data_IF_241978116544
#
_entry.id   IF_241978116544
#
_cell.length_a   1.000
_cell.length_b   1.000
_cell.length_c   1.000
_cell.angle_alpha   90.00
_cell.angle_beta   90.00
_cell.angle_gamma   90.00
#
_symmetry.space_group_name_H-M   'P 1'
#
loop_
_entity.id
_entity.type
_entity.pdbx_description
1 polymer ?
#
# COMPACT_ATOMS: atom_id res chain seq x y z
N UNK A 1 -13.42 24.73 -9.12
CA UNK A 1 -13.69 23.95 -7.85
C UNK A 1 -12.84 22.25 -8.51
N UNK A 2 -11.66 22.09 -8.24
CA UNK A 2 -10.81 21.27 -9.04
C UNK A 2 -10.96 19.72 -7.50
N UNK A 3 -11.89 18.76 -8.53
CA UNK A 3 -11.67 17.67 -7.84
C UNK A 3 -10.23 17.17 -8.08
N UNK A 4 -9.82 16.91 -6.92
CA UNK A 4 -8.32 16.27 -6.49
C UNK A 4 -8.70 14.44 -6.37
N UNK A 5 -9.29 14.43 -7.39
CA UNK A 5 -9.58 12.62 -7.34
C UNK A 5 -8.24 12.01 -8.19
N UNK A 6 -7.73 13.21 -8.76
CA UNK A 6 -6.44 12.81 -9.47
C UNK A 6 -5.19 12.11 -9.40
N UNK A 7 -5.26 11.62 -8.31
CA UNK A 7 -4.09 10.70 -8.11
C UNK A 7 -4.31 9.39 -7.58
N UNK A 8 -5.58 8.75 -7.41
CA UNK A 8 -5.99 7.38 -6.83
C UNK A 8 -6.82 7.73 -7.81
N UNK A 9 -7.32 6.77 -8.71
CA UNK A 9 -8.12 6.39 -9.67
C UNK A 9 -9.31 5.50 -8.97
N UNK A 10 -9.13 4.87 -7.69
CA UNK A 10 -9.39 4.10 -6.81
C UNK A 10 -10.34 5.12 -5.85
N UNK A 11 -11.50 5.02 -5.51
CA UNK A 11 -12.25 5.58 -4.00
C UNK A 11 -11.69 5.48 -3.08
N UNK A 12 -11.56 6.09 -2.02
CA UNK A 12 -11.30 5.23 -0.50
C UNK A 12 -12.39 4.89 0.39
N UNK A 13 -12.59 3.37 0.01
CA UNK A 13 -13.40 2.97 0.46
C UNK A 13 -13.39 3.03 2.17
N UNK A 14 -14.59 3.44 2.80
CA UNK A 14 -14.52 3.22 3.73
C UNK A 14 -14.27 2.66 4.80
N UNK A 15 -13.64 2.62 6.03
CA UNK A 15 -12.82 1.32 6.83
C UNK A 15 -13.73 0.66 7.38
N UNK A 16 -14.72 -0.03 7.05
CA UNK A 16 -15.62 -0.54 7.47
C UNK A 16 -15.58 -1.92 7.64
N UNK A 17 -13.89 -2.09 7.69
CA UNK A 17 -13.29 -4.20 7.96
C UNK A 17 -13.28 -3.77 9.46
N UNK A 18 -12.64 -2.74 9.98
CA UNK A 18 -12.54 -3.16 11.45
C UNK A 18 -13.48 -3.61 12.30
N UNK A 19 -14.97 -3.38 11.97
CA UNK A 19 -16.12 -3.86 12.70
C UNK A 19 -15.98 -5.76 13.50
N UNK A 20 -15.38 -6.34 11.52
CA UNK A 20 -15.72 -7.68 11.53
C UNK A 20 -14.20 -8.36 12.52
N UNK A 21 -13.14 -7.54 12.43
CA UNK A 21 -11.69 -7.86 13.21
C UNK A 21 -12.61 -8.08 14.84
N UNK A 22 -12.00 -9.47 15.21
CA UNK A 22 -12.69 -9.62 16.74
C UNK A 22 -11.95 -8.75 17.79
N UNK A 23 -13.03 -8.13 18.07
CA UNK A 23 -12.49 -6.94 19.38
C UNK A 23 -11.12 -7.47 20.23
N UNK A 24 -11.21 -8.94 20.85
CA UNK A 24 -10.34 -9.10 21.25
C UNK A 24 -8.78 -9.46 21.08
N UNK A 25 -8.46 -9.32 19.82
CA UNK A 25 -7.26 -9.66 19.29
C UNK A 25 -6.05 -8.48 19.03
N UNK A 26 -7.04 -7.58 18.11
CA UNK A 26 -5.54 -6.48 17.95
C UNK A 26 -6.79 -4.88 17.76
N UNK A 27 -6.96 -3.60 18.82
CA UNK A 27 -7.01 -2.60 18.71
C UNK A 27 -6.64 -2.33 17.74
N UNK A 28 -6.88 -2.22 16.63
CA UNK A 28 -5.94 -1.44 14.99
C UNK A 28 -6.98 0.00 15.61
N UNK A 29 -6.07 1.00 16.47
CA UNK A 29 -6.59 1.85 16.33
C UNK A 29 -6.29 3.17 15.31
N UNK A 30 -8.20 2.55 14.51
CA UNK A 30 -7.90 4.50 13.50
C UNK A 30 -7.66 5.23 13.91
N UNK A 31 -6.50 5.74 13.15
CA UNK A 31 -6.25 6.78 13.30
C UNK A 31 -7.14 7.87 13.07
N UNK A 32 -6.95 9.00 13.95
CA UNK A 32 -7.46 10.46 13.74
C UNK A 32 -7.62 10.77 12.19
N UNK A 33 -6.58 10.45 11.47
CA UNK A 33 -6.62 10.81 10.19
C UNK A 33 -7.64 10.16 9.14
N UNK A 34 -7.77 8.89 9.70
CA UNK A 34 -8.42 7.88 8.83
C UNK A 34 -10.16 8.47 8.93
N UNK A 35 -10.50 9.30 10.21
CA UNK A 35 -11.91 9.49 10.36
C UNK A 35 -12.15 10.88 9.52
N UNK A 36 -11.16 11.63 9.08
CA UNK A 36 -11.22 13.07 7.83
C UNK A 36 -11.69 12.81 6.39
N UNK A 37 -12.72 13.41 6.35
CA UNK A 37 -13.42 12.85 5.02
C UNK A 37 -13.16 13.70 4.04
N UNK A 38 -12.48 14.92 4.27
CA UNK A 38 -11.91 16.11 3.41
C UNK A 38 -10.09 15.88 3.63
N UNK A 39 -9.38 15.93 2.67
CA UNK A 39 -8.06 15.30 2.50
C UNK A 39 -7.95 16.75 1.94
N UNK A 40 -6.85 17.87 2.60
CA UNK A 40 -6.70 19.14 2.72
C UNK A 40 -5.04 18.87 2.05
N UNK A 41 -4.47 19.72 1.43
CA UNK A 41 -3.59 19.94 0.53
C UNK A 41 -2.16 19.80 2.09
N UNK A 42 -1.17 19.51 2.12
CA UNK A 42 -0.13 19.45 2.95
C UNK A 42 0.73 21.12 3.33
N UNK A 43 0.35 21.33 4.49
CA UNK A 43 0.47 23.09 4.71
C UNK A 43 2.09 23.54 4.23
N UNK A 44 2.88 22.31 4.76
CA UNK A 44 4.52 22.83 4.08
C UNK A 44 4.78 22.91 2.83
N UNK A 45 3.43 22.47 1.96
CA UNK A 45 3.89 22.75 0.69
C UNK A 45 3.69 23.90 -0.08
N UNK A 46 5.08 24.67 -0.60
CA UNK A 46 5.48 25.53 -1.23
C UNK A 46 4.33 25.93 -1.75
N UNK A 47 4.26 24.92 -3.12
CA UNK A 47 2.87 26.12 -4.25
C UNK A 47 2.23 24.10 -4.51
N UNK A 48 0.79 24.04 -3.43
CA UNK A 48 -0.08 22.61 -3.80
C UNK A 48 -0.40 22.66 -5.09
N UNK A 49 -0.60 24.07 -6.09
CA UNK A 49 -1.17 23.63 -7.49
C UNK A 49 0.06 22.93 -8.49
N UNK A 50 1.23 23.25 -7.93
CA UNK A 50 2.65 22.51 -9.03
C UNK A 50 2.88 21.32 -8.53
N UNK A 51 2.42 21.10 -7.22
CA UNK A 51 3.39 19.49 -6.96
C UNK A 51 2.71 18.25 -7.37
N UNK A 52 3.82 17.89 -8.29
CA UNK A 52 3.73 16.60 -8.88
C UNK A 52 4.14 15.48 -7.75
N UNK A 53 3.41 14.51 -7.01
CA UNK A 53 4.39 13.72 -6.09
C UNK A 53 4.74 12.31 -6.67
N UNK A 54 4.52 12.26 -8.56
CA UNK A 54 4.89 10.96 -8.82
C UNK A 54 6.37 11.16 -10.08
N UNK A 55 7.52 10.80 -9.74
CA UNK A 55 8.79 11.15 -10.58
C UNK A 55 8.63 10.67 -11.76
N UNK A 56 7.91 9.56 -12.03
CA UNK A 56 8.20 8.75 -13.27
C UNK A 56 6.92 8.73 -13.85
N UNK A 57 6.42 9.28 -15.00
CA UNK A 57 5.32 9.55 -15.89
C UNK A 57 5.01 7.93 -16.63
N UNK A 58 4.66 6.94 -16.48
CA UNK A 58 4.75 5.62 -16.95
C UNK A 58 4.22 5.68 -17.99
N UNK A 59 2.97 6.43 -18.63
CA UNK A 59 2.69 6.89 -20.13
C UNK A 59 3.13 7.47 -21.25
N UNK A 60 4.46 8.33 -20.71
CA UNK A 60 5.13 9.26 -21.45
C UNK A 60 6.26 8.10 -21.83
N UNK A 61 7.00 7.51 -20.49
CA UNK A 61 8.32 6.66 -20.69
C UNK A 61 8.43 5.38 -20.27
N UNK A 62 8.31 4.41 -21.83
CA UNK A 62 7.94 3.09 -22.13
C UNK A 62 9.33 2.44 -21.85
N UNK A 63 10.43 2.98 -21.50
CA UNK A 63 11.25 2.13 -20.48
C UNK A 63 11.57 1.88 -19.15
N UNK A 64 10.82 3.15 -18.89
CA UNK A 64 10.55 3.51 -17.28
C UNK A 64 9.45 2.23 -16.91
N UNK A 65 8.36 2.53 -18.21
CA UNK A 65 6.67 1.64 -18.16
C UNK A 65 7.03 -0.15 -18.06
N UNK A 66 8.02 -0.37 -18.91
CA UNK A 66 8.56 -2.14 -18.74
C UNK A 66 9.24 -2.53 -17.80
N UNK A 67 10.24 -1.48 -17.37
CA UNK A 67 11.07 -1.72 -16.04
C UNK A 67 10.13 -2.29 -15.01
N UNK A 68 9.04 -1.29 -14.47
CA UNK A 68 8.58 -1.44 -13.45
C UNK A 68 6.97 -2.52 -13.63
N UNK A 69 6.35 -2.66 -14.67
CA UNK A 69 5.50 -3.25 -15.04
C UNK A 69 6.36 -5.05 -14.50
N UNK A 70 8.04 -5.21 -15.40
CA UNK A 70 8.49 -6.17 -14.82
C UNK A 70 8.56 -6.43 -13.57
N UNK A 71 9.35 -5.51 -12.41
CA UNK A 71 9.64 -5.45 -11.14
C UNK A 71 7.67 -5.79 -10.37
N UNK A 72 7.09 -5.66 -10.80
CA UNK A 72 5.76 -5.69 -10.36
C UNK A 72 5.21 -6.91 -10.47
N UNK A 73 5.15 -7.52 -11.93
CA UNK A 73 4.76 -9.11 -11.84
C UNK A 73 5.70 -10.20 -10.94
N UNK A 74 7.47 -9.51 -11.29
CA UNK A 74 8.00 -10.77 -10.63
C UNK A 74 7.92 -10.40 -9.28
N UNK A 75 7.38 -9.62 -8.65
CA UNK A 75 7.25 -9.71 -6.91
C UNK A 75 5.58 -10.11 -6.64
N UNK A 76 5.10 -10.51 -7.71
CA UNK A 76 3.23 -10.47 -6.97
C UNK A 76 3.50 -12.01 -6.37
N UNK A 77 4.14 -13.02 -5.92
CA UNK A 77 4.87 -14.14 -5.45
C UNK A 77 4.56 -13.41 -4.09
N UNK A 78 5.42 -12.99 -3.61
CA UNK A 78 5.68 -12.28 -2.85
C UNK A 78 4.29 -11.54 -1.94
N UNK A 79 3.66 -10.84 -2.54
CA UNK A 79 2.54 -10.28 -1.84
C UNK A 79 1.63 -11.21 -1.80
N UNK A 80 1.69 -12.22 -2.87
CA UNK A 80 0.49 -14.07 -2.18
C UNK A 80 1.09 -14.27 -1.24
N UNK A 81 2.67 -14.26 -0.73
CA UNK A 81 2.74 -14.98 0.47
C UNK A 81 2.31 -14.14 1.67
N UNK A 82 2.82 -13.29 1.62
CA UNK A 82 2.60 -12.36 2.60
C UNK A 82 0.45 -12.69 3.34
N UNK A 83 -0.36 -12.11 1.74
CA UNK A 83 -1.27 -12.54 1.90
C UNK A 83 -1.95 -13.69 2.58
N UNK A 84 -1.21 -14.91 2.42
CA UNK A 84 -1.14 -16.05 2.86
C UNK A 84 -1.12 -16.47 3.90
N UNK A 85 0.09 -15.97 4.52
CA UNK A 85 0.59 -15.76 5.97
C UNK A 85 -0.04 -14.68 6.98
N UNK A 86 -0.88 -13.77 6.64
CA UNK A 86 -1.59 -13.72 7.43
C UNK A 86 -2.80 -13.86 7.88
N UNK A 87 -3.06 -14.90 7.07
CA UNK A 87 -4.43 -16.01 7.23
C UNK A 87 -4.16 -17.13 7.37
N UNK A 88 -3.00 -17.95 7.71
CA UNK A 88 -2.57 -19.40 7.43
C UNK A 88 -3.78 -20.40 8.15
N UNK A 89 -4.74 -19.34 8.87
CA UNK A 89 -5.96 -20.91 9.81
C UNK A 89 -7.13 -20.76 8.55
N UNK A 90 -7.04 -19.77 7.79
CA UNK A 90 -7.78 -20.21 6.51
C UNK A 90 -7.88 -20.71 5.21
N UNK A 91 -9.05 -21.60 5.51
CA UNK A 91 -9.15 -22.85 4.02
C UNK A 91 -9.38 -22.26 2.60
N UNK A 92 -9.80 -21.32 2.88
CA UNK A 92 -10.25 -20.65 1.41
C UNK A 92 -8.87 -19.12 1.27
N UNK A 93 -7.55 -19.10 1.89
CA UNK A 93 -6.60 -18.69 1.61
C UNK A 93 -6.26 -18.59 0.10
N UNK A 94 -5.95 -19.71 -0.01
CA UNK A 94 -5.07 -20.18 -0.88
C UNK A 94 -5.90 -20.03 -2.22
N UNK A 95 -7.14 -20.22 -2.22
CA UNK A 95 -7.78 -19.89 -3.67
C UNK A 95 -7.77 -17.88 -3.71
N UNK A 96 -8.40 -17.72 -2.44
CA UNK A 96 -8.93 -16.29 -2.98
C UNK A 96 -6.98 -15.43 -3.54
N UNK A 97 -5.87 -15.87 -2.64
CA UNK A 97 -4.65 -15.44 -3.06
C UNK A 97 -4.04 -15.91 -4.71
N UNK A 98 -4.48 -17.14 -5.21
CA UNK A 98 -4.55 -17.24 -6.37
C UNK A 98 -5.59 -16.44 -7.39
N UNK A 99 -6.54 -16.22 -6.83
CA UNK A 99 -7.56 -14.87 -7.98
C UNK A 99 -7.20 -13.79 -7.57
N UNK A 100 -6.40 -13.34 -6.49
CA UNK A 100 -5.54 -11.88 -6.50
C UNK A 100 -4.61 -12.25 -7.57
N UNK A 101 -3.76 -13.06 -7.59
CA UNK A 101 -2.86 -12.76 -8.63
C UNK A 101 -2.97 -13.04 -10.15
N UNK A 102 -3.99 -13.84 -10.28
CA UNK A 102 -4.47 -13.85 -12.07
C UNK A 102 -4.96 -12.98 -11.87
N UNK A 103 -6.00 -11.97 -11.48
CA UNK A 103 -6.44 -10.65 -11.58
C UNK A 103 -5.50 -9.72 -11.75
N UNK A 104 -4.68 -9.28 -11.18
CA UNK A 104 -3.20 -8.25 -11.13
C UNK A 104 -2.38 -8.97 -12.29
N UNK A 105 -1.90 -10.22 -12.39
CA UNK A 105 -1.26 -10.08 -13.88
C UNK A 105 -2.21 -10.04 -14.79
N UNK A 106 -3.12 -10.44 -15.06
CA UNK A 106 -4.11 -9.76 -16.35
C UNK A 106 -4.19 -8.80 -16.08
N UNK A 107 -4.35 -7.52 -15.20
CA UNK A 107 -4.21 -6.50 -15.63
C UNK A 107 -2.91 -5.72 -15.55
N UNK A 108 -2.09 -5.88 -15.64
CA UNK A 108 -0.49 -5.68 -16.02
C UNK A 108 -0.43 -5.88 -17.52
N UNK A 109 -0.74 -6.76 -18.00
CA UNK A 109 -0.70 -7.47 -19.47
C UNK A 109 -1.54 -6.52 -20.08
N UNK A 110 -2.67 -5.64 -19.41
CA UNK A 110 -3.69 -5.14 -19.86
C UNK A 110 -2.96 -3.50 -20.01
N UNK A 111 -2.10 -3.08 -19.50
CA UNK A 111 -1.41 -2.47 -19.23
C UNK A 111 0.08 -1.77 -20.20
N UNK A 112 0.16 -3.32 -20.31
CA UNK A 112 1.53 -3.39 -21.43
C UNK A 112 0.81 -2.97 -22.62
N UNK A 113 -0.30 -3.44 -23.18
CA UNK A 113 -0.86 -2.98 -24.46
C UNK A 113 -1.16 -1.75 -24.32
N UNK A 114 -2.36 -1.26 -23.56
CA UNK A 114 -2.85 -0.08 -23.24
C UNK A 114 -2.92 0.52 -21.69
N UNK A 115 -1.58 1.93 -21.62
CA UNK A 115 -1.16 2.06 -20.67
C UNK A 115 -2.27 3.12 -20.13
N UNK A 116 -2.74 3.63 -20.80
CA UNK A 116 -3.60 4.77 -20.39
C UNK A 116 -5.17 4.13 -20.11
N UNK A 117 -5.88 2.59 -20.39
CA UNK A 117 -6.78 2.26 -20.27
C UNK A 117 -7.51 2.39 -18.76
N UNK A 118 -6.32 2.66 -17.49
CA UNK A 118 -7.13 3.48 -16.41
C UNK A 118 -6.76 4.57 -15.81
N UNK A 119 -6.00 5.42 -17.21
CA UNK A 119 -5.49 6.37 -16.63
C UNK A 119 -4.70 6.85 -16.90
N UNK A 120 -4.07 7.65 -15.53
CA UNK A 120 -2.38 7.85 -15.51
C UNK A 120 -1.80 6.71 -15.13
N UNK A 121 -1.24 6.00 -15.36
CA UNK A 121 -0.17 5.00 -15.02
C UNK A 121 1.08 5.36 -14.68
N UNK A 122 0.64 5.73 -13.41
CA UNK A 122 2.26 5.86 -12.28
C UNK A 122 3.07 4.84 -11.52
N UNK A 123 4.21 4.38 -10.91
CA UNK A 123 4.51 3.36 -10.05
C UNK A 123 3.67 3.58 -8.79
N UNK A 124 2.76 4.73 -8.52
CA UNK A 124 2.04 4.79 -6.67
C UNK A 124 0.45 4.12 -7.54
N UNK A 125 -0.15 4.15 -9.02
CA UNK A 125 -1.17 3.81 -8.95
C UNK A 125 -0.97 2.17 -9.21
N UNK A 126 0.36 1.93 -9.68
CA UNK A 126 0.35 -0.01 -9.72
C UNK A 126 0.42 -0.62 -7.84
N UNK A 127 0.87 0.42 -6.66
CA UNK A 127 0.85 -0.05 -5.66
C UNK A 127 -0.36 0.12 -4.91
N UNK A 128 -1.50 1.22 -5.34
CA UNK A 128 -2.62 1.18 -4.91
C UNK A 128 -3.43 0.03 -5.68
N UNK A 129 -3.36 0.08 -6.73
CA UNK A 129 -3.87 -1.40 -7.05
C UNK A 129 -3.73 -3.01 -6.57
N UNK A 130 -2.51 -3.00 -6.10
CA UNK A 130 -1.92 -4.47 -5.18
C UNK A 130 -2.71 -4.21 -4.23
N UNK A 131 -2.73 -2.93 -3.63
CA UNK A 131 -3.48 -3.22 -2.27
C UNK A 131 -4.95 -3.20 -1.77
N UNK A 132 -5.71 -2.67 -3.42
CA UNK A 132 -6.85 -2.44 -3.61
C UNK A 132 -7.49 -4.07 -3.75
N UNK A 133 -6.60 -4.66 -4.70
CA UNK A 133 -7.24 -6.04 -4.76
C UNK A 133 -7.08 -6.91 -3.77
N UNK A 134 -5.42 -7.04 -2.44
CA UNK A 134 -5.56 -7.72 -1.24
C UNK A 134 -6.84 -7.05 -0.82
N UNK A 135 -7.53 -6.04 -0.92
CA UNK A 135 -8.69 -5.99 0.13
C UNK A 135 -10.35 -6.20 -0.14
N UNK A 136 -9.75 -6.64 -1.95
CA UNK A 136 -11.39 -6.94 -2.29
C UNK A 136 -11.25 -8.48 -2.56
N UNK A 137 -9.96 -8.99 -2.48
CA UNK A 137 -10.03 -10.77 -2.04
C UNK A 137 -9.38 -10.77 -0.31
N UNK A 138 -10.78 -10.19 0.45
CA UNK A 138 -10.46 -10.42 1.88
C UNK A 138 -8.97 -10.43 2.64
N UNK A 139 -7.63 -10.07 1.99
CA UNK A 139 -6.29 -9.51 3.07
C UNK A 139 -6.26 -7.98 3.44
N UNK A 140 -6.96 -7.85 4.31
CA UNK A 140 -6.82 -6.38 4.40
C UNK A 140 -5.57 -5.84 5.30
N UNK A 141 -5.00 -6.60 6.00
CA UNK A 141 -3.50 -5.94 5.94
C UNK A 141 -2.45 -7.52 6.02
N UNK A 142 -2.08 -7.67 5.11
CA UNK A 142 -0.86 -9.25 4.81
C UNK A 142 0.11 -9.16 5.69
N UNK A 143 0.99 -7.87 6.04
CA UNK A 143 1.39 -7.62 7.11
C UNK A 143 1.63 -7.34 8.75
N UNK A 144 0.33 -7.59 9.11
CA UNK A 144 0.25 -6.93 10.19
C UNK A 144 0.82 -8.31 11.61
N UNK A 145 1.28 -9.27 11.31
CA UNK A 145 2.08 -10.01 12.25
C UNK A 145 3.73 -9.42 12.21
N UNK A 146 4.09 -9.43 10.64
CA UNK A 146 5.37 -8.87 10.98
C UNK A 146 5.67 -7.76 11.45
N UNK A 147 4.85 -6.80 11.36
CA UNK A 147 4.90 -5.13 12.11
C UNK A 147 4.48 -5.11 13.15
N UNK A 148 3.93 -6.18 13.75
CA UNK A 148 3.57 -6.59 15.34
C UNK A 148 5.17 -6.99 16.12
N UNK A 149 5.81 -8.07 15.16
CA UNK A 149 7.23 -8.77 15.23
C UNK A 149 8.05 -7.72 15.70
N UNK A 150 7.81 -6.86 14.71
CA UNK A 150 9.52 -6.06 14.33
C UNK A 150 9.33 -4.70 15.07
N UNK A 151 8.00 -5.07 15.48
CA UNK A 151 7.65 -3.01 16.93
C UNK A 151 8.04 -3.91 17.83
N UNK A 152 7.78 -4.75 18.35
CA UNK A 152 8.48 -5.53 19.47
C UNK A 152 9.51 -5.36 19.81
N UNK A 153 10.48 -6.13 19.06
CA UNK A 153 11.77 -5.87 18.77
C UNK A 153 12.35 -4.61 18.45
N UNK A 154 11.90 -3.70 18.03
CA UNK A 154 12.25 -2.67 18.21
C UNK A 154 11.97 -1.36 19.55
N UNK A 155 11.12 -1.83 20.03
CA UNK A 155 10.61 -0.91 21.38
C UNK A 155 11.74 -2.00 22.22
N UNK A 156 12.45 -3.30 22.30
CA UNK A 156 12.55 -4.18 23.05
C UNK A 156 14.49 -2.95 23.29
N UNK A 157 14.58 -2.50 21.88
CA UNK A 157 16.00 -2.18 21.81
C UNK A 157 15.98 -0.71 21.97
N UNK A 158 14.85 0.37 22.30
CA UNK A 158 14.54 1.69 21.96
C UNK A 158 15.33 2.22 23.09
N UNK A 159 15.46 1.65 24.68
CA UNK A 159 16.59 2.60 25.29
C UNK A 159 17.81 2.32 25.43
N UNK A 160 18.34 1.21 25.00
CA UNK A 160 19.57 0.91 24.67
C UNK A 160 20.34 2.30 23.52
N UNK A 161 19.17 2.07 22.27
CA UNK A 161 19.76 3.46 21.86
C UNK A 161 19.44 4.53 21.98
N UNK A 162 18.26 4.93 22.76
CA UNK A 162 18.76 6.28 23.44
C UNK A 162 19.96 6.75 24.00
N UNK A 163 20.35 5.72 25.04
CA UNK A 163 21.40 6.03 25.92
C UNK A 163 22.47 5.85 25.00
N UNK A 164 22.49 5.63 24.31
CA UNK A 164 23.72 5.20 22.95
C UNK A 164 24.15 6.74 22.42
N UNK A 165 22.33 7.40 22.04
CA UNK A 165 22.58 8.82 21.60
C UNK A 165 23.24 9.90 21.96
N UNK A 166 22.76 9.23 23.58
CA UNK A 166 23.01 10.24 25.18
C UNK A 166 24.12 10.60 24.93
N UNK A 167 24.81 9.10 24.78
CA UNK A 167 26.31 9.55 24.85
C UNK A 167 27.13 10.07 23.90
N UNK A 168 26.64 10.63 22.58
CA UNK A 168 26.97 11.13 21.77
C UNK A 168 27.57 12.48 22.08
N UNK A 169 28.88 12.60 22.11
CA UNK A 169 29.06 14.33 21.90
C UNK A 169 28.29 15.35 20.59
N UNK A 170 27.75 16.27 21.16
CA UNK A 170 27.35 17.01 20.19
C UNK A 170 28.49 17.68 19.16
N UNK A 171 28.85 17.56 17.77
CA UNK A 171 29.56 18.37 17.03
C UNK A 171 29.19 19.89 16.49
#
# INVERSE_FOLDING_TARGET
QENYVGSSALEPQPVIWFDNFNKDKVAITQLELDRESQRLFCPLLANPASYIPDTVDLNADEEARNYWLDCFEKSIDKYVDAAMSSQADSETAPERAKQFKEKYIKRLHKLRQQPFAYGNLTVRSLLETIEHYMREFDFPDPYVFTKQSENEAALSQLQERLNYLDSLTPK
#
